data_IF_685190540694
#
_entry.id   IF_685190540694
#
_cell.length_a   1.000
_cell.length_b   1.000
_cell.length_c   1.000
_cell.angle_alpha   90.00
_cell.angle_beta   90.00
_cell.angle_gamma   90.00
#
_symmetry.space_group_name_H-M   'P 1'
#
loop_
_entity.id
_entity.type
_entity.pdbx_description
1 polymer ?
#
# COMPACT_ATOMS: atom_id res chain seq x y z
N UNK A 1 -14.85 -15.28 9.65
CA UNK A 1 -14.84 -13.70 8.64
C UNK A 1 -13.57 -13.42 7.95
N UNK A 2 -13.82 -12.82 6.76
CA UNK A 2 -12.37 -11.89 6.71
C UNK A 2 -12.20 -10.46 7.37
N UNK A 3 -11.38 -9.58 8.00
CA UNK A 3 -11.52 -8.76 8.37
C UNK A 3 -10.68 -8.30 7.59
N UNK A 4 -11.63 -6.88 7.16
CA UNK A 4 -11.10 -5.91 5.93
C UNK A 4 -9.61 -5.30 7.19
N UNK A 5 -9.05 -4.35 5.64
CA UNK A 5 -7.34 -3.76 6.36
C UNK A 5 -7.51 -2.32 5.94
N UNK A 6 -6.35 -1.20 6.33
CA UNK A 6 -6.51 -0.17 6.44
C UNK A 6 -4.34 0.18 6.07
N UNK A 7 -3.96 0.73 4.97
CA UNK A 7 -2.75 1.23 5.77
C UNK A 7 -2.32 1.75 4.16
N UNK A 8 -1.06 1.16 4.01
CA UNK A 8 -0.18 1.82 2.81
C UNK A 8 0.51 0.68 1.82
N UNK A 9 0.58 1.26 0.56
CA UNK A 9 1.18 0.21 -0.41
C UNK A 9 2.43 0.79 -1.67
N UNK A 10 2.70 -0.20 -2.31
CA UNK A 10 3.46 -0.45 -3.41
C UNK A 10 3.63 -1.31 -4.28
N UNK A 11 3.50 -1.15 -5.53
CA UNK A 11 4.53 -2.26 -6.96
C UNK A 11 5.53 -1.86 -7.06
N UNK A 12 6.19 -2.95 -6.22
CA UNK A 12 7.74 -2.85 -6.23
C UNK A 12 8.33 -4.28 -7.05
N UNK A 13 9.05 -3.79 -8.17
CA UNK A 13 9.80 -5.31 -9.02
C UNK A 13 11.35 -5.06 -8.72
N UNK A 14 11.69 -6.01 -8.26
CA UNK A 14 13.53 -6.28 -8.85
C UNK A 14 13.62 -6.51 -10.38
N UNK A 15 14.48 -6.02 -10.79
CA UNK A 15 15.10 -6.26 -12.46
C UNK A 15 15.01 -7.92 -12.44
N UNK A 16 14.11 -7.80 -13.41
CA UNK A 16 13.84 -9.66 -14.42
C UNK A 16 12.80 -10.57 -13.28
N UNK A 17 12.15 -9.72 -12.19
CA UNK A 17 10.95 -10.30 -11.69
C UNK A 17 9.53 -9.90 -12.01
N UNK A 18 8.62 -10.69 -11.68
CA UNK A 18 6.99 -10.04 -11.41
C UNK A 18 7.31 -8.72 -10.57
N UNK A 19 6.45 -7.89 -10.67
CA UNK A 19 6.32 -6.95 -9.97
C UNK A 19 4.98 -7.20 -8.62
N UNK A 20 5.69 -7.12 -7.04
CA UNK A 20 5.08 -7.70 -6.33
C UNK A 20 4.57 -6.28 -5.58
N UNK A 21 3.49 -6.60 -4.75
CA UNK A 21 2.97 -5.78 -3.86
C UNK A 21 2.98 -5.70 -2.66
N UNK A 22 3.85 -5.15 -2.04
CA UNK A 22 4.53 -4.54 -0.85
C UNK A 22 3.38 -3.56 -0.03
N UNK A 23 3.08 -4.37 1.30
CA UNK A 23 1.89 -3.61 2.23
C UNK A 23 2.18 -3.68 3.89
N UNK A 24 2.04 -2.80 3.88
CA UNK A 24 2.10 -2.34 5.18
C UNK A 24 0.45 -1.89 5.67
N UNK A 25 -0.14 -3.06 6.58
CA UNK A 25 -1.68 -2.95 6.88
C UNK A 25 -1.92 -3.55 8.63
N UNK A 26 -3.02 -3.23 8.67
CA UNK A 26 -3.68 -3.33 9.83
C UNK A 26 -5.01 -3.75 9.95
N UNK A 27 -5.52 -5.05 10.33
CA UNK A 27 -7.13 -4.54 10.83
C UNK A 27 -7.81 -3.36 11.24
N UNK A 28 -9.18 -3.14 10.34
CA UNK A 28 -9.52 -1.36 10.66
C UNK A 28 -9.66 -1.18 12.17
N UNK A 29 -10.25 -2.26 12.86
CA UNK A 29 -10.17 -2.50 14.36
C UNK A 29 -8.97 -1.82 15.15
N UNK A 30 -7.98 -1.58 14.59
CA UNK A 30 -6.36 -1.19 14.73
C UNK A 30 -5.75 -0.50 14.35
N UNK A 31 -7.10 0.29 13.40
CA UNK A 31 -5.96 1.76 12.51
C UNK A 31 -6.33 2.81 13.34
N UNK A 32 -6.06 3.71 12.93
CA UNK A 32 -5.63 5.24 13.52
C UNK A 32 -7.06 6.11 13.10
N UNK A 33 -7.40 6.99 14.18
CA UNK A 33 -8.60 8.00 12.99
C UNK A 33 -7.72 9.04 13.17
N UNK A 34 -7.72 9.87 11.94
CA UNK A 34 -7.38 10.90 11.38
C UNK A 34 -8.71 11.84 10.72
N UNK A 35 -9.04 12.62 11.24
CA UNK A 35 -10.26 12.86 10.80
C UNK A 35 -11.41 12.25 11.11
N UNK A 36 -12.57 12.38 9.34
CA UNK A 36 -13.14 11.59 9.28
C UNK A 36 -12.80 10.07 9.06
N UNK A 37 -11.33 9.74 8.92
CA UNK A 37 -10.83 8.78 7.93
C UNK A 37 -9.94 7.80 9.12
N UNK A 38 -10.08 6.67 9.44
CA UNK A 38 -9.46 5.43 9.84
C UNK A 38 -7.84 5.71 8.56
N UNK A 39 -7.16 5.05 9.20
CA UNK A 39 -6.15 4.92 8.41
C UNK A 39 -4.52 4.05 9.36
N UNK A 40 -3.61 3.98 8.36
CA UNK A 40 -2.30 3.11 9.39
C UNK A 40 -1.25 3.59 8.39
N UNK A 41 -0.07 3.64 9.09
CA UNK A 41 1.19 4.12 8.56
C UNK A 41 1.47 5.14 7.54
N UNK A 42 3.20 5.33 7.66
CA UNK A 42 3.66 6.43 7.21
C UNK A 42 4.64 5.72 5.82
N UNK A 43 4.59 6.14 4.43
CA UNK A 43 5.36 5.75 3.45
C UNK A 43 7.23 6.02 4.10
N UNK A 44 7.34 6.69 4.09
CA UNK A 44 8.83 7.47 4.78
C UNK A 44 9.02 6.41 5.94
N UNK A 45 8.54 6.29 6.74
CA UNK A 45 8.88 5.77 7.94
C UNK A 45 9.10 4.10 7.67
N UNK A 46 7.97 3.58 7.24
CA UNK A 46 7.89 2.12 6.66
C UNK A 46 9.18 1.93 6.16
N UNK A 47 9.08 2.80 5.04
CA UNK A 47 10.66 2.29 3.90
C UNK A 47 12.00 2.92 4.85
N UNK A 48 12.19 3.25 5.17
CA UNK A 48 13.73 3.78 6.10
C UNK A 48 13.51 2.51 7.03
N UNK A 49 12.27 2.25 7.32
CA UNK A 49 12.76 1.30 7.97
C UNK A 49 12.90 -0.22 7.84
N UNK A 50 12.48 -0.30 6.40
CA UNK A 50 12.84 -1.84 5.33
C UNK A 50 14.68 -1.61 5.09
N UNK A 51 14.97 -0.28 4.86
CA UNK A 51 16.07 0.03 4.08
C UNK A 51 17.16 -0.02 5.22
N UNK A 52 16.60 0.05 6.27
CA UNK A 52 17.95 -0.20 7.25
C UNK A 52 18.56 -1.62 7.87
N UNK A 53 17.99 -2.77 7.11
CA UNK A 53 17.53 -4.12 7.44
C UNK A 53 18.58 -5.18 6.51
N UNK A 54 19.17 -5.96 7.05
CA UNK A 54 20.09 -6.36 5.69
C UNK A 54 19.01 -7.57 4.25
N UNK A 55 20.05 -7.42 3.62
CA UNK A 55 19.61 -8.44 2.47
C UNK A 55 18.85 -9.96 3.01
N UNK A 56 19.94 -10.06 4.05
CA UNK A 56 18.94 -11.27 4.50
C UNK A 56 17.72 -11.38 5.23
N UNK A 57 17.64 -10.25 6.13
CA UNK A 57 16.62 -9.96 7.03
C UNK A 57 15.34 -9.66 5.98
N UNK A 58 15.36 -8.98 5.20
CA UNK A 58 14.66 -8.54 3.84
C UNK A 58 14.16 -9.85 2.87
N UNK A 59 14.94 -10.66 2.49
CA UNK A 59 14.98 -11.96 2.44
C UNK A 59 13.49 -13.08 3.00
N UNK A 60 13.74 -12.76 4.45
CA UNK A 60 13.02 -13.69 5.48
C UNK A 60 11.74 -13.31 5.86
N UNK A 61 11.45 -11.97 5.14
CA UNK A 61 10.07 -11.54 5.36
C UNK A 61 9.94 -11.08 4.17
N UNK A 62 10.38 -11.94 3.04
CA UNK A 62 9.57 -11.79 1.60
C UNK A 62 9.83 -10.11 1.03
N UNK A 63 10.13 -9.16 1.39
CA UNK A 63 10.29 -7.75 0.79
C UNK A 63 11.80 -8.34 -0.13
N UNK A 64 11.34 -7.80 -1.72
CA UNK A 64 12.78 -7.07 -2.34
C UNK A 64 13.41 -6.34 -1.80
N UNK A 65 14.61 -6.51 -2.03
CA UNK A 65 16.02 -6.13 -1.97
C UNK A 65 15.68 -4.31 -2.30
N UNK A 66 14.99 -3.86 -3.46
CA UNK A 66 14.98 -2.19 -4.10
C UNK A 66 14.87 -1.47 -2.83
N UNK A 67 14.34 -1.54 -1.77
CA UNK A 67 14.07 -0.76 -0.72
C UNK A 67 15.72 -0.46 -0.38
N UNK A 68 16.60 -1.02 -0.61
CA UNK A 68 17.82 -0.89 -0.25
C UNK A 68 18.43 0.34 -0.89
N UNK A 69 18.09 0.28 -2.21
CA UNK A 69 18.64 1.28 -3.02
C UNK A 69 17.90 1.87 -3.57
N UNK A 70 16.64 2.47 -3.49
CA UNK A 70 15.83 3.16 -4.08
C UNK A 70 14.90 4.11 -3.10
N UNK A 71 14.38 5.17 -3.42
CA UNK A 71 14.05 6.08 -2.51
C UNK A 71 12.27 5.19 -2.60
N UNK A 72 11.44 5.40 -1.71
CA UNK A 72 10.15 5.14 -1.42
C UNK A 72 9.51 5.69 -2.06
N UNK A 73 9.65 7.23 -2.88
CA UNK A 73 8.73 7.44 -3.84
C UNK A 73 8.99 7.11 -5.45
N UNK A 74 10.07 6.60 -5.51
CA UNK A 74 10.49 6.24 -7.03
C UNK A 74 9.38 5.01 -7.65
N UNK A 75 8.75 4.27 -6.67
CA UNK A 75 7.58 3.45 -7.19
C UNK A 75 6.24 3.60 -6.69
N UNK A 76 5.40 3.34 -7.67
CA UNK A 76 4.03 3.82 -7.60
C UNK A 76 3.43 3.10 -6.15
N UNK A 77 2.85 3.70 -5.38
CA UNK A 77 2.59 3.67 -4.39
C UNK A 77 0.88 3.94 -4.06
N UNK A 78 0.53 3.93 -2.88
CA UNK A 78 -0.71 3.83 -2.35
C UNK A 78 -0.88 3.80 -1.67
N UNK A 79 -2.36 4.50 -0.65
CA UNK A 79 -2.96 3.75 0.61
C UNK A 79 -4.27 3.80 0.48
N UNK A 80 -4.50 2.55 0.98
CA UNK A 80 -6.18 2.42 1.44
C UNK A 80 -6.54 2.59 3.13
N UNK A 81 -7.49 4.23 3.15
CA UNK A 81 -8.19 4.64 4.24
C UNK A 81 -10.07 3.85 4.49
N UNK A 82 -10.54 4.35 5.56
CA UNK A 82 -11.81 3.94 5.63
C UNK A 82 -12.64 5.42 6.02
N UNK A 83 -13.28 5.99 5.61
CA UNK A 83 -13.94 7.12 5.27
C UNK A 83 -15.36 6.34 6.15
N UNK A 84 -15.29 6.73 7.60
CA UNK A 84 -16.50 6.53 8.19
C UNK A 84 -17.74 7.15 8.50
N UNK A 85 -17.86 8.24 7.49
CA UNK A 85 -19.24 8.58 7.34
C UNK A 85 -19.22 8.12 6.51
N UNK A 86 -18.92 7.81 5.15
CA UNK A 86 -20.18 7.17 4.20
C UNK A 86 -19.64 5.55 4.42
N UNK A 87 -18.97 4.59 5.50
CA UNK A 87 -18.79 3.51 5.70
C UNK A 87 -18.27 3.17 4.27
N UNK A 88 -17.22 3.63 3.75
CA UNK A 88 -16.42 3.00 2.36
C UNK A 88 -15.03 3.15 2.83
N UNK A 89 -14.67 2.34 1.62
CA UNK A 89 -13.00 2.23 1.82
C UNK A 89 -12.50 3.09 0.38
N UNK A 90 -11.73 3.78 0.71
CA UNK A 90 -11.02 5.02 -0.54
C UNK A 90 -9.33 4.22 -0.89
N UNK A 91 -8.91 3.79 -2.26
CA UNK A 91 -8.08 4.04 -2.47
C UNK A 91 -7.33 4.85 -3.48
N UNK A 92 -6.51 5.71 -2.68
CA UNK A 92 -5.75 6.61 -2.90
C UNK A 92 -4.58 6.04 -3.78
N UNK A 93 -4.42 5.81 -5.02
CA UNK A 93 -3.00 4.95 -5.43
C UNK A 93 -2.71 6.54 -6.87
N UNK A 94 -1.37 6.12 -6.89
CA UNK A 94 -1.12 6.56 -8.13
C UNK A 94 -1.16 5.93 -9.29
N UNK A 95 -1.71 6.76 -10.65
CA UNK A 95 -2.59 6.17 -11.43
C UNK A 95 -2.07 5.46 -12.16
N UNK A 96 -0.46 5.00 -12.35
CA UNK A 96 -0.06 3.46 -12.68
C UNK A 96 -0.22 2.32 -12.24
N UNK A 97 -1.09 2.34 -11.28
CA UNK A 97 -1.68 1.50 -10.48
C UNK A 97 -3.56 1.33 -10.89
N UNK A 98 -3.94 2.34 -10.93
CA UNK A 98 -4.96 2.24 -11.46
C UNK A 98 -5.86 1.56 -12.58
N UNK A 99 -5.28 0.39 -13.22
CA UNK A 99 -5.59 -0.25 -13.78
C UNK A 99 -6.33 -2.05 -13.16
N UNK A 100 -7.49 -2.22 -13.40
CA UNK A 100 -8.59 -3.35 -12.80
C UNK A 100 -7.86 -4.32 -12.12
N UNK A 101 -6.89 -5.04 -12.97
CA UNK A 101 -6.06 -6.30 -12.35
C UNK A 101 -4.90 -5.22 -11.29
N UNK A 102 -4.46 -4.95 -11.20
CA UNK A 102 -3.70 -3.99 -9.84
C UNK A 102 -4.82 -3.39 -8.67
N UNK A 103 -6.04 -2.95 -8.84
CA UNK A 103 -6.97 -2.80 -8.28
C UNK A 103 -7.59 -4.00 -7.27
N UNK A 104 -7.77 -5.10 -8.43
CA UNK A 104 -8.14 -6.38 -7.89
C UNK A 104 -7.15 -7.12 -6.53
N UNK A 105 -5.74 -7.15 -7.31
CA UNK A 105 -5.07 -7.35 -6.50
C UNK A 105 -4.56 -6.81 -5.46
N UNK A 106 -5.04 -5.12 -5.23
CA UNK A 106 -5.09 -4.50 -4.03
C UNK A 106 -6.04 -5.16 -2.78
N UNK A 107 -7.54 -4.74 -4.02
CA UNK A 107 -8.57 -5.66 -2.95
C UNK A 107 -8.57 -6.75 -2.31
N UNK A 108 -7.86 -7.60 -3.05
CA UNK A 108 -7.55 -8.84 -2.47
C UNK A 108 -6.84 -8.77 -1.65
N UNK A 109 -5.56 -8.20 -1.24
CA UNK A 109 -4.78 -8.26 -0.53
C UNK A 109 -4.86 -7.53 1.29
N UNK A 110 -6.05 -6.36 0.75
CA UNK A 110 -6.34 -5.86 1.55
C UNK A 110 -8.13 -6.10 2.32
N UNK A 111 -8.50 -7.34 1.95
CA UNK A 111 -9.61 -7.75 2.09
C UNK A 111 -10.72 -7.02 2.07
N UNK A 112 -11.05 -5.96 1.04
CA UNK A 112 -12.39 -5.13 1.10
C UNK A 112 -13.33 -5.85 0.03
N UNK A 113 -14.71 -5.64 0.13
CA UNK A 113 -15.17 -5.81 -0.34
C UNK A 113 -15.81 -4.68 -1.84
N UNK A 114 -15.82 -5.25 -3.71
CA UNK A 114 -15.46 -4.37 -4.48
C UNK A 114 -16.71 -3.11 -4.55
N UNK A 115 -18.01 -3.38 -4.19
CA UNK A 115 -19.01 -2.28 -4.08
C UNK A 115 -18.69 -1.71 -2.78
N UNK A 116 -18.00 -1.50 -1.94
CA UNK A 116 -17.89 -0.37 -0.93
C UNK A 116 -16.45 -0.03 -1.19
N UNK A 117 -15.89 0.23 -2.43
CA UNK A 117 -14.59 0.90 -2.77
C UNK A 117 -14.52 2.14 -3.54
N UNK A 118 -14.21 2.93 -3.35
CA UNK A 118 -13.72 4.01 -4.27
C UNK A 118 -12.05 3.92 -4.83
N UNK A 119 -11.84 4.71 -5.91
CA UNK A 119 -10.74 4.48 -6.11
C UNK A 119 -10.19 5.75 -6.76
N UNK A 120 -9.22 6.58 -6.27
CA UNK A 120 -9.02 8.27 -6.44
C UNK A 120 -7.56 7.78 -6.77
N UNK A 121 -7.09 8.81 -7.75
CA UNK A 121 -5.66 9.70 -7.48
C UNK A 121 -5.65 10.59 -6.42
N UNK A 122 -4.52 10.41 -6.37
CA UNK A 122 -3.59 11.54 -5.15
C UNK A 122 -2.51 12.08 -5.86
N UNK A 123 -1.89 13.72 -6.36
CA UNK A 123 -1.15 14.52 -6.56
C UNK A 123 -0.15 14.11 -5.54
N UNK A 124 0.05 13.57 -4.44
CA UNK A 124 1.29 13.46 -3.67
C UNK A 124 1.74 11.83 -3.92
N UNK A 125 0.78 10.79 -4.52
CA UNK A 125 1.82 9.42 -5.00
C UNK A 125 1.91 9.62 -6.81
N UNK A 126 2.77 10.45 -7.18
CA UNK A 126 3.38 10.64 -8.41
C UNK A 126 4.81 10.06 -8.19
N UNK A 127 4.78 8.69 -9.28
CA UNK A 127 6.24 7.91 -8.91
C UNK A 127 7.21 8.13 -10.59
N UNK A 128 8.59 7.67 -10.16
CA UNK A 128 9.52 7.65 -11.10
C UNK A 128 9.26 6.59 -11.89
N UNK A 129 8.97 5.93 -11.65
CA UNK A 129 9.54 4.10 -12.35
C UNK A 129 8.04 3.81 -12.79
#
# INVERSE_FOLDING_TARGET
MTVSRVGIFWRIGATGAAPELLVDCVPVAHAESYGDFLTHGGHYEFWCALSRLSASELRQRNVPDVVLWSEYEEWPRGRVVFHVPSDRFIIYADRKLQGSATIDRIVQRFRLTRDRVDILGDPHYISLR
#
